data_IF_561812406691
#
_entry.id   IF_561812406691
#
_cell.length_a   1.000
_cell.length_b   1.000
_cell.length_c   1.000
_cell.angle_alpha   90.00
_cell.angle_beta   90.00
_cell.angle_gamma   90.00
#
_symmetry.space_group_name_H-M   'P 1'
#
loop_
_entity.id
_entity.type
_entity.pdbx_description
1 polymer ?
#
# COMPACT_ATOMS: atom_id res chain seq x y z
N UNK A 1 1.40 -9.69 -32.34
CA UNK A 1 2.43 -9.79 -33.13
C UNK A 1 2.60 -8.26 -33.33
N UNK A 2 1.93 -6.78 -33.21
CA UNK A 2 1.94 -5.39 -33.03
C UNK A 2 2.95 -4.84 -31.97
N UNK A 3 2.76 -5.59 -30.72
CA UNK A 3 3.59 -5.79 -29.43
C UNK A 3 5.02 -5.52 -29.49
N UNK A 4 5.44 -7.07 -30.29
CA UNK A 4 6.92 -7.31 -29.95
C UNK A 4 7.42 -6.38 -31.27
N UNK A 5 7.14 -5.74 -32.14
CA UNK A 5 7.46 -5.01 -32.13
C UNK A 5 7.52 -3.32 -32.11
N UNK A 6 6.71 -2.98 -31.11
CA UNK A 6 6.56 -1.78 -30.44
C UNK A 6 8.06 -1.61 -29.67
N UNK A 7 8.48 -2.62 -29.00
CA UNK A 7 9.55 -2.89 -28.19
C UNK A 7 10.89 -2.78 -28.78
N UNK A 8 10.52 -3.52 -30.10
CA UNK A 8 11.72 -3.46 -30.91
C UNK A 8 12.35 -1.91 -31.34
N UNK A 9 11.41 -1.59 -31.57
CA UNK A 9 11.49 -0.39 -32.24
C UNK A 9 12.03 0.60 -31.34
N UNK A 10 11.16 0.64 -29.81
CA UNK A 10 11.55 1.40 -28.78
C UNK A 10 13.22 1.05 -28.19
N UNK A 11 13.75 -0.06 -28.34
CA UNK A 11 15.49 0.30 -27.97
C UNK A 11 16.30 0.52 -29.44
N UNK A 12 15.50 0.46 -30.14
CA UNK A 12 16.20 1.20 -31.51
C UNK A 12 16.02 2.43 -31.25
N UNK A 13 15.43 2.83 -31.07
CA UNK A 13 15.44 3.92 -30.49
C UNK A 13 16.24 4.72 -29.65
N UNK A 14 16.48 4.18 -28.50
CA UNK A 14 17.11 4.64 -27.73
C UNK A 14 18.83 4.40 -27.89
N UNK A 15 18.84 3.33 -28.59
CA UNK A 15 20.17 2.98 -29.47
C UNK A 15 20.74 4.31 -30.46
N UNK A 16 19.75 4.93 -30.73
CA UNK A 16 19.75 5.82 -31.93
C UNK A 16 20.04 7.41 -31.17
N UNK A 17 19.21 7.16 -30.11
CA UNK A 17 19.82 8.77 -29.49
C UNK A 17 20.93 8.58 -28.53
N UNK A 18 21.26 7.53 -28.10
CA UNK A 18 22.64 7.63 -27.43
C UNK A 18 23.68 6.83 -28.49
N UNK A 19 23.82 7.38 -29.86
CA UNK A 19 24.94 7.08 -30.90
C UNK A 19 25.36 8.47 -30.71
N UNK A 20 26.58 8.49 -30.90
CA UNK A 20 27.72 9.77 -31.17
C UNK A 20 28.12 9.43 -32.83
N UNK A 21 28.52 10.59 -33.23
CA UNK A 21 29.28 11.02 -34.15
C UNK A 21 30.89 10.28 -34.03
N UNK A 22 30.84 10.15 -35.06
CA UNK A 22 32.54 9.07 -35.12
C UNK A 22 33.61 10.22 -34.98
N UNK A 23 33.49 11.50 -35.57
CA UNK A 23 34.50 12.30 -35.24
C UNK A 23 34.60 13.14 -33.58
N UNK A 24 33.79 12.49 -32.84
CA UNK A 24 33.30 12.76 -31.41
C UNK A 24 34.47 11.82 -30.36
N UNK A 25 34.60 10.69 -31.25
CA UNK A 25 35.40 9.39 -30.76
C UNK A 25 36.81 8.85 -30.36
N UNK A 26 37.61 8.69 -29.23
CA UNK A 26 38.64 8.42 -29.28
C UNK A 26 38.85 7.10 -29.29
N UNK A 27 40.33 6.72 -29.59
CA UNK A 27 40.70 4.77 -28.84
C UNK A 27 40.92 4.69 -27.97
N UNK A 28 39.90 4.19 -27.16
CA UNK A 28 39.61 3.85 -25.77
C UNK A 28 38.47 4.38 -25.37
N UNK A 29 37.83 5.31 -25.43
CA UNK A 29 36.81 5.60 -24.92
C UNK A 29 35.71 4.72 -24.51
N UNK A 30 35.46 4.41 -23.58
CA UNK A 30 34.55 3.73 -22.40
C UNK A 30 32.55 3.41 -23.32
N UNK A 31 32.58 4.81 -24.08
CA UNK A 31 30.98 4.46 -25.17
C UNK A 31 31.31 3.13 -25.73
N UNK A 32 32.10 2.55 -26.05
CA UNK A 32 32.51 1.56 -27.13
C UNK A 32 32.11 0.22 -26.03
N UNK A 33 32.45 0.14 -24.82
CA UNK A 33 32.08 -1.02 -23.98
C UNK A 33 30.88 -0.76 -23.55
N UNK A 34 29.90 0.13 -23.57
CA UNK A 34 28.57 0.55 -22.97
C UNK A 34 28.15 0.45 -24.42
N UNK A 35 28.50 1.25 -25.66
CA UNK A 35 27.29 0.93 -27.05
C UNK A 35 27.41 -0.92 -27.17
N UNK A 36 28.41 -1.12 -27.35
CA UNK A 36 28.33 -3.15 -27.46
C UNK A 36 27.71 -4.21 -26.20
N UNK A 37 27.39 -3.08 -24.82
CA UNK A 37 26.56 -4.45 -23.71
C UNK A 37 25.39 -3.68 -24.26
N UNK A 38 24.95 -2.78 -24.51
CA UNK A 38 23.30 -2.04 -24.61
C UNK A 38 23.14 -2.99 -25.90
N UNK A 39 23.88 -3.17 -27.07
CA UNK A 39 23.51 -4.05 -28.26
C UNK A 39 23.49 -5.18 -27.57
N UNK A 40 24.03 -6.16 -27.19
CA UNK A 40 24.02 -7.31 -26.89
C UNK A 40 22.97 -7.16 -25.63
N UNK A 41 22.14 -6.56 -25.11
CA UNK A 41 21.14 -6.41 -24.09
C UNK A 41 19.95 -6.20 -25.01
N UNK A 42 19.80 -5.65 -25.94
CA UNK A 42 19.06 -5.56 -26.88
C UNK A 42 18.59 -6.78 -27.85
N UNK A 43 19.61 -7.36 -28.13
CA UNK A 43 19.57 -8.56 -28.54
C UNK A 43 18.96 -9.69 -28.30
N UNK A 44 19.34 -9.54 -26.78
CA UNK A 44 18.78 -10.27 -25.51
C UNK A 44 17.12 -10.14 -25.29
N UNK A 45 16.42 -9.29 -25.13
CA UNK A 45 15.50 -8.42 -24.53
C UNK A 45 14.34 -9.16 -26.02
N UNK A 46 14.71 -8.96 -27.41
CA UNK A 46 14.12 -9.18 -28.05
C UNK A 46 14.01 -10.75 -28.26
N UNK A 47 14.84 -11.70 -28.23
CA UNK A 47 14.98 -12.96 -28.23
C UNK A 47 14.84 -13.74 -27.54
N UNK A 48 14.76 -13.32 -26.24
CA UNK A 48 13.38 -13.68 -25.02
C UNK A 48 12.42 -14.00 -25.00
N UNK A 49 11.26 -14.99 -24.54
CA UNK A 49 9.74 -15.33 -24.19
C UNK A 49 9.70 -14.12 -23.43
N UNK A 50 9.46 -12.85 -23.41
CA UNK A 50 9.04 -12.19 -22.52
C UNK A 50 7.44 -12.52 -22.20
N UNK A 51 6.80 -12.39 -20.97
CA UNK A 51 5.66 -12.29 -20.57
C UNK A 51 4.75 -10.94 -21.06
N UNK A 52 3.65 -10.72 -21.24
CA UNK A 52 2.71 -9.35 -21.54
C UNK A 52 2.72 -8.13 -20.03
N UNK A 53 3.15 -8.54 -18.66
CA UNK A 53 3.22 -8.21 -17.80
C UNK A 53 5.05 -7.37 -18.03
N UNK A 54 5.88 -8.33 -18.50
CA UNK A 54 7.46 -7.89 -18.43
C UNK A 54 7.42 -6.90 -19.69
N UNK A 55 6.58 -7.11 -20.62
CA UNK A 55 6.66 -6.58 -21.89
C UNK A 55 6.02 -5.38 -21.69
N UNK A 56 4.87 -5.03 -21.01
CA UNK A 56 4.17 -3.36 -20.56
C UNK A 56 5.26 -2.80 -19.78
N UNK A 57 5.82 -3.68 -18.91
CA UNK A 57 6.89 -3.33 -17.99
C UNK A 57 8.12 -1.99 -18.82
N UNK A 58 8.68 -3.02 -19.80
CA UNK A 58 9.86 -2.42 -20.70
C UNK A 58 9.28 -1.43 -21.64
N UNK A 59 7.88 -1.40 -22.02
CA UNK A 59 7.16 -0.59 -22.68
C UNK A 59 7.12 1.05 -21.62
N UNK A 60 6.53 0.95 -20.79
CA UNK A 60 6.41 2.00 -19.63
C UNK A 60 7.66 2.88 -19.35
N UNK A 61 8.98 2.08 -19.24
CA UNK A 61 10.03 2.54 -18.80
C UNK A 61 11.04 3.67 -19.84
N UNK A 62 10.97 4.94 -19.35
CA UNK A 62 11.75 5.79 -19.99
C UNK A 62 12.91 5.22 -21.26
N UNK A 63 13.90 4.83 -20.82
CA UNK A 63 15.48 4.34 -21.19
C UNK A 63 15.66 3.15 -20.46
N UNK A 64 15.95 1.84 -21.39
CA UNK A 64 15.50 0.41 -20.66
C UNK A 64 16.81 0.24 -20.97
N UNK A 65 17.54 0.29 -22.08
CA UNK A 65 18.90 0.25 -22.23
C UNK A 65 20.15 1.09 -21.46
N UNK A 66 19.74 1.64 -21.08
CA UNK A 66 20.61 2.91 -19.85
C UNK A 66 20.14 2.14 -18.77
N UNK A 67 18.99 2.17 -18.60
CA UNK A 67 18.84 1.16 -17.38
C UNK A 67 19.49 -0.25 -16.56
N UNK A 68 19.01 -1.22 -18.04
CA UNK A 68 20.08 -2.39 -17.53
C UNK A 68 21.74 -2.28 -17.69
N UNK A 69 22.17 -1.59 -18.51
CA UNK A 69 23.33 -0.68 -18.12
C UNK A 69 23.99 -0.32 -16.62
N UNK A 70 23.33 0.40 -16.36
CA UNK A 70 23.32 0.91 -14.90
C UNK A 70 23.28 0.12 -14.24
N UNK A 71 21.91 -1.44 -13.81
CA UNK A 71 22.12 -2.31 -13.15
C UNK A 71 22.69 -3.04 -13.23
N UNK A 72 23.85 -3.75 -14.70
CA UNK A 72 24.84 -4.57 -14.69
C UNK A 72 25.75 -4.21 -13.72
N UNK A 73 26.52 -2.39 -13.36
CA UNK A 73 27.65 -1.83 -13.43
C UNK A 73 26.90 -1.61 -11.57
N UNK A 74 26.03 -1.76 -11.63
CA UNK A 74 25.47 -1.27 -9.52
C UNK A 74 25.88 -2.51 -9.38
N UNK A 75 26.94 -2.55 -8.40
CA UNK A 75 27.40 -3.57 -6.97
C UNK A 75 26.32 -3.47 -6.03
N UNK A 76 25.21 -4.94 -5.95
CA UNK A 76 24.00 -5.26 -5.27
C UNK A 76 24.73 -5.46 -4.18
N UNK A 77 24.89 -5.98 -2.67
CA UNK A 77 24.99 -6.97 -1.81
C UNK A 77 24.20 -8.58 -2.37
N UNK A 78 25.10 -9.48 -1.97
CA UNK A 78 24.61 -10.82 -2.29
C UNK A 78 23.67 -11.35 -3.44
N UNK A 79 24.12 -10.34 -4.73
CA UNK A 79 23.78 -10.64 -5.74
C UNK A 79 24.73 -11.71 -6.83
N UNK A 80 23.93 -12.84 -6.83
CA UNK A 80 24.94 -13.74 -7.64
C UNK A 80 24.74 -13.98 -9.44
N UNK A 81 24.82 -12.23 -9.21
CA UNK A 81 24.78 -12.69 -10.54
C UNK A 81 26.04 -12.17 -11.57
N UNK A 82 26.49 -13.07 -12.33
CA UNK A 82 27.86 -12.41 -13.28
C UNK A 82 27.19 -11.15 -14.33
N UNK A 83 28.22 -9.69 -14.33
CA UNK A 83 27.97 -8.83 -15.43
C UNK A 83 28.74 -8.97 -16.60
N UNK A 84 28.95 -10.59 -16.97
CA UNK A 84 29.94 -10.65 -17.91
C UNK A 84 29.04 -11.59 -19.07
N UNK A 85 27.87 -11.97 -18.14
CA UNK A 85 26.87 -12.55 -18.74
C UNK A 85 25.98 -12.08 -18.97
N UNK A 86 25.26 -11.36 -20.42
CA UNK A 86 24.18 -10.69 -20.92
C UNK A 86 22.83 -11.29 -20.32
N UNK A 87 22.81 -12.74 -20.12
CA UNK A 87 21.32 -13.47 -19.95
C UNK A 87 21.34 -13.40 -18.71
N UNK A 88 22.04 -13.33 -17.61
CA UNK A 88 22.11 -12.98 -16.80
C UNK A 88 21.78 -11.83 -15.95
N UNK A 89 22.29 -10.81 -16.86
CA UNK A 89 22.21 -9.32 -16.17
C UNK A 89 20.64 -9.28 -16.77
N UNK A 90 20.12 -9.43 -18.07
CA UNK A 90 18.37 -9.57 -18.71
C UNK A 90 17.75 -10.57 -17.48
N UNK A 91 17.88 -10.89 -17.16
CA UNK A 91 17.22 -12.11 -16.21
C UNK A 91 17.20 -11.09 -15.24
N UNK A 92 18.21 -11.00 -14.50
CA UNK A 92 17.97 -10.54 -12.64
C UNK A 92 17.17 -8.88 -13.13
N UNK A 93 17.73 -8.45 -14.22
CA UNK A 93 17.35 -6.87 -14.33
C UNK A 93 15.59 -6.68 -14.24
N UNK A 94 14.88 -7.60 -15.78
CA UNK A 94 13.24 -8.61 -15.05
C UNK A 94 13.32 -8.64 -14.13
N UNK A 95 14.06 -9.19 -12.99
CA UNK A 95 12.99 -9.43 -11.76
C UNK A 95 12.69 -7.91 -10.89
N UNK A 96 14.21 -7.26 -10.91
CA UNK A 96 13.91 -6.36 -9.83
C UNK A 96 13.31 -5.46 -10.71
N UNK A 97 13.52 -5.24 -11.61
CA UNK A 97 12.41 -4.32 -12.41
C UNK A 97 11.01 -4.30 -12.51
N UNK A 98 10.95 -6.03 -12.68
CA UNK A 98 9.41 -6.69 -12.24
C UNK A 98 8.94 -6.44 -11.20
N UNK A 99 9.61 -6.79 -10.33
CA UNK A 99 8.95 -6.49 -8.82
C UNK A 99 8.59 -5.03 -8.52
N UNK A 100 9.31 -4.32 -8.76
CA UNK A 100 8.73 -2.46 -8.66
C UNK A 100 7.52 -2.07 -9.43
N UNK A 101 7.47 -2.39 -11.01
CA UNK A 101 6.68 -2.05 -11.89
C UNK A 101 5.00 -3.11 -11.55
N UNK A 102 5.32 -4.27 -10.85
CA UNK A 102 3.89 -5.05 -10.42
C UNK A 102 3.46 -4.80 -9.16
N UNK A 103 4.14 -3.94 -8.26
CA UNK A 103 3.73 -3.42 -6.89
C UNK A 103 3.16 -1.97 -7.81
N UNK A 104 3.68 -1.33 -8.33
CA UNK A 104 2.90 0.19 -8.95
C UNK A 104 1.46 -0.59 -9.53
N UNK A 105 1.39 -1.51 -10.27
CA UNK A 105 0.46 -2.21 -11.12
C UNK A 105 -1.05 -2.56 -10.11
N UNK A 106 -0.36 -3.08 -9.20
CA UNK A 106 -1.18 -3.35 -8.43
C UNK A 106 -2.33 -2.14 -7.45
N UNK A 107 -1.00 -1.22 -7.15
CA UNK A 107 -1.44 0.03 -6.55
C UNK A 107 -2.40 0.72 -7.16
N UNK A 108 -1.96 1.28 -8.57
CA UNK A 108 -2.58 1.64 -9.85
C UNK A 108 -4.31 0.76 -9.62
N UNK A 109 -4.22 -0.09 -10.12
CA UNK A 109 -5.49 -0.93 -10.01
C UNK A 109 -6.70 -0.75 -8.98
N UNK A 110 -5.92 -1.02 -8.00
CA UNK A 110 -6.47 -0.91 -6.48
C UNK A 110 -6.96 0.73 -6.39
N UNK A 111 -6.40 1.65 -7.07
CA UNK A 111 -6.41 2.97 -6.97
C UNK A 111 -7.95 3.16 -7.81
N UNK A 112 -7.61 2.44 -8.95
CA UNK A 112 -8.58 2.97 -10.08
C UNK A 112 -10.36 2.26 -9.85
N UNK A 113 -10.19 1.20 -8.98
CA UNK A 113 -11.00 0.90 -7.96
C UNK A 113 -11.88 1.32 -7.14
N UNK A 114 -11.06 1.73 -6.72
CA UNK A 114 -11.06 2.69 -5.31
C UNK A 114 -11.98 4.18 -5.66
N UNK A 115 -11.38 4.96 -6.70
CA UNK A 115 -11.96 5.84 -7.17
C UNK A 115 -13.41 5.81 -7.99
N UNK A 116 -13.13 4.94 -8.92
CA UNK A 116 -14.78 4.72 -9.51
C UNK A 116 -15.71 4.14 -8.36
N UNK A 117 -15.44 3.59 -7.26
CA UNK A 117 -16.42 2.98 -6.06
C UNK A 117 -16.68 4.59 -5.60
N UNK A 118 -15.87 5.93 -5.26
CA UNK A 118 -15.83 6.92 -4.99
C UNK A 118 -16.60 7.49 -6.02
N UNK A 119 -16.62 7.34 -7.25
CA UNK A 119 -17.50 8.20 -8.03
C UNK A 119 -18.84 7.99 -8.08
N UNK A 120 -19.06 6.42 -7.98
CA UNK A 120 -20.59 5.81 -7.63
C UNK A 120 -20.94 6.10 -6.29
N UNK A 121 -20.88 6.57 -4.91
CA UNK A 121 -21.09 6.96 -3.47
C UNK A 121 -21.09 8.38 -4.25
N UNK A 122 -20.43 9.49 -4.72
CA UNK A 122 -20.78 10.57 -4.35
C UNK A 122 -22.07 10.78 -5.53
N UNK A 123 -22.65 9.92 -6.04
CA UNK A 123 -24.01 10.16 -6.74
C UNK A 123 -24.70 9.30 -5.90
N UNK A 124 -24.78 9.09 -5.05
CA UNK A 124 -25.96 8.51 -3.96
C UNK A 124 -26.77 9.74 -2.97
N UNK A 125 -28.07 9.35 -2.56
CA UNK A 125 -28.29 10.22 -1.61
C UNK A 125 -27.30 10.17 0.00
N UNK A 126 -26.99 11.36 0.46
CA UNK A 126 -26.40 11.38 2.02
C UNK A 126 -26.49 10.02 2.64
N UNK A 127 -28.29 9.85 2.87
CA UNK A 127 -28.32 8.60 3.61
C UNK A 127 -28.12 7.50 3.46
N UNK A 128 -27.73 7.28 1.62
CA UNK A 128 -27.19 5.77 1.45
C UNK A 128 -25.74 5.90 1.56
N UNK A 129 -25.30 7.21 1.32
CA UNK A 129 -23.46 7.24 1.29
C UNK A 129 -23.06 6.82 3.08
N UNK A 130 -24.47 6.97 4.16
CA UNK A 130 -23.07 6.31 5.06
C UNK A 130 -23.78 4.56 5.43
N UNK A 131 -24.31 4.36 4.87
CA UNK A 131 -24.28 2.98 4.49
C UNK A 131 -23.14 2.10 4.31
N UNK A 132 -22.39 2.87 3.33
CA UNK A 132 -20.95 2.72 2.68
C UNK A 132 -20.15 3.09 3.38
N UNK A 133 -20.53 4.21 4.15
CA UNK A 133 -18.53 4.63 5.12
C UNK A 133 -18.02 3.48 5.67
N UNK A 134 -18.15 2.66 5.80
CA UNK A 134 -17.11 1.41 6.82
C UNK A 134 -16.41 0.35 5.65
N UNK A 135 -17.00 0.56 4.63
CA UNK A 135 -16.56 -0.41 2.97
C UNK A 135 -15.36 0.98 2.57
N UNK A 136 -15.51 2.36 2.67
CA UNK A 136 -14.93 3.26 2.47
C UNK A 136 -13.42 3.20 2.73
N UNK A 137 -13.76 3.22 4.39
CA UNK A 137 -12.35 3.48 5.28
C UNK A 137 -11.99 2.52 5.24
N UNK A 138 -12.17 1.49 5.23
CA UNK A 138 -11.33 -0.19 5.20
C UNK A 138 -10.46 -0.16 3.51
N UNK A 139 -11.49 0.00 2.70
CA UNK A 139 -10.80 -0.12 1.28
C UNK A 139 -10.04 1.07 1.15
N UNK A 140 -10.05 2.25 2.04
CA UNK A 140 -8.74 3.31 1.58
C UNK A 140 -7.84 3.05 2.47
N UNK A 141 -7.93 2.52 3.74
CA UNK A 141 -6.82 1.59 4.85
C UNK A 141 -6.24 0.37 4.05
N UNK A 142 -6.42 -0.51 3.45
CA UNK A 142 -5.72 -1.33 2.26
C UNK A 142 -5.29 -0.35 1.10
N UNK A 143 -5.57 0.34 0.66
CA UNK A 143 -4.89 1.17 -0.63
C UNK A 143 -3.90 1.90 0.19
N UNK A 144 -3.80 2.09 1.42
CA UNK A 144 -2.43 2.54 2.13
C UNK A 144 -1.61 2.14 2.34
N UNK A 145 -1.99 0.50 2.85
CA UNK A 145 -1.12 -0.51 2.83
C UNK A 145 -0.36 -1.06 1.70
N UNK A 146 -1.41 -1.04 0.56
CA UNK A 146 -0.62 -1.73 -0.52
C UNK A 146 0.21 -0.33 -1.40
N UNK A 147 0.57 0.77 -0.70
CA UNK A 147 0.91 2.00 -0.67
C UNK A 147 2.57 1.63 -0.91
N UNK A 148 2.60 0.94 1.01
CA UNK A 148 3.78 0.43 1.17
C UNK A 148 5.05 -0.60 0.79
N UNK A 149 3.62 -1.49 -0.34
CA UNK A 149 4.55 -2.23 -0.53
C UNK A 149 4.11 -3.81 0.07
N UNK A 150 3.85 -4.89 -0.67
CA UNK A 150 3.62 -6.20 -0.27
C UNK A 150 5.00 -7.19 -0.83
N UNK A 151 5.11 -8.42 -0.51
CA UNK A 151 6.24 -8.55 -0.79
C UNK A 151 6.04 -9.50 -2.43
N UNK A 152 6.54 -9.86 -3.01
CA UNK A 152 6.61 -10.44 -4.45
C UNK A 152 4.92 -11.66 -5.48
N UNK A 153 5.29 -12.73 -3.70
CA UNK A 153 4.43 -13.35 -3.90
C UNK A 153 2.68 -12.64 -3.95
N UNK A 154 3.41 -12.02 -2.68
CA UNK A 154 1.54 -11.53 -2.26
C UNK A 154 1.37 -10.32 -3.60
N UNK A 155 2.19 -9.71 -4.02
CA UNK A 155 1.47 -8.39 -5.22
C UNK A 155 1.46 -9.78 -6.20
N UNK A 156 2.30 -10.69 -6.98
CA UNK A 156 1.55 -11.59 -8.05
C UNK A 156 0.22 -12.10 -7.65
N UNK A 157 -0.16 -13.09 -6.18
CA UNK A 157 -1.59 -13.11 -6.00
C UNK A 157 -2.92 -12.55 -6.10
N UNK A 158 -2.37 -10.93 -5.42
CA UNK A 158 -3.56 -9.97 -5.65
C UNK A 158 -3.72 -9.40 -6.75
N UNK A 159 -2.62 -9.04 -7.76
CA UNK A 159 -2.86 -8.86 -9.33
C UNK A 159 -3.32 -9.80 -10.04
N UNK A 160 -3.98 -11.34 -9.79
CA UNK A 160 -4.92 -12.04 -9.94
C UNK A 160 -6.04 -11.45 -10.26
N UNK A 161 -6.57 -11.01 -9.38
CA UNK A 161 -8.03 -10.38 -8.97
C UNK A 161 -8.14 -9.32 -9.73
N UNK A 162 -9.34 -9.17 -10.84
CA UNK A 162 -9.36 -7.87 -11.42
C UNK A 162 -9.67 -6.79 -10.91
N UNK A 163 -10.45 -6.91 -9.37
CA UNK A 163 -10.82 -5.67 -8.19
C UNK A 163 -10.10 -6.34 -7.03
N UNK A 164 -8.94 -5.79 -6.79
CA UNK A 164 -8.02 -6.49 -5.72
C UNK A 164 -8.51 -6.25 -4.26
N UNK A 165 -9.55 -4.55 -4.11
CA UNK A 165 -10.29 -3.88 -2.95
C UNK A 165 -11.00 -4.74 -2.88
N UNK A 166 -11.41 -4.98 -3.69
CA UNK A 166 -13.01 -6.02 -3.41
C UNK A 166 -12.63 -7.55 -2.65
N UNK A 167 -12.21 -7.95 -3.39
CA UNK A 167 -11.54 -9.44 -2.65
C UNK A 167 -10.88 -9.16 -1.03
N UNK A 168 -10.21 -8.24 -1.00
CA UNK A 168 -9.49 -7.71 0.27
C UNK A 168 -10.95 -7.55 1.38
N UNK A 169 -11.46 -6.69 0.75
CA UNK A 169 -13.03 -6.10 1.95
C UNK A 169 -13.85 -7.39 2.14
N UNK A 170 -13.81 -8.71 1.16
CA UNK A 170 -14.48 -9.00 1.33
C UNK A 170 -13.99 -10.13 2.31
N UNK A 171 -12.92 -10.73 1.93
CA UNK A 171 -11.93 -11.24 3.03
C UNK A 171 -12.08 -10.47 4.15
N UNK A 172 -12.15 -9.64 4.61
CA UNK A 172 -11.81 -8.64 5.79
C UNK A 172 -13.15 -8.89 6.77
N UNK A 173 -14.80 -8.88 5.80
CA UNK A 173 -16.15 -8.91 6.06
C UNK A 173 -15.96 -10.76 6.84
N UNK A 174 -15.21 -11.59 6.04
CA UNK A 174 -15.07 -12.80 6.46
C UNK A 174 -14.38 -13.01 7.99
N UNK A 175 -13.52 -12.28 8.28
CA UNK A 175 -12.87 -12.46 9.67
C UNK A 175 -13.74 -11.29 10.73
N UNK A 176 -14.06 -10.31 10.51
CA UNK A 176 -14.57 -9.65 11.14
C UNK A 176 -15.70 -9.41 12.11
N UNK A 177 -15.05 -10.08 12.64
CA UNK A 177 -16.05 -10.16 14.41
C UNK A 177 -14.77 -9.89 15.49
N UNK A 178 -13.51 -9.74 15.29
CA UNK A 178 -12.19 -9.65 16.32
C UNK A 178 -11.45 -7.58 16.12
N UNK A 179 -12.01 -7.42 14.86
CA UNK A 179 -10.83 -6.21 14.78
C UNK A 179 -11.85 -5.05 15.00
N UNK A 180 -13.15 -4.76 15.83
CA UNK A 180 -13.72 -4.34 16.51
C UNK A 180 -13.27 -3.61 18.16
N UNK A 181 -12.63 -4.42 18.08
CA UNK A 181 -11.94 -4.53 19.00
C UNK A 181 -12.81 -3.86 20.28
N UNK A 182 -13.93 -4.96 20.21
CA UNK A 182 -14.73 -4.36 21.26
C UNK A 182 -14.42 -4.61 22.43
N UNK A 183 -13.48 -5.27 23.15
CA UNK A 183 -13.01 -4.81 24.69
C UNK A 183 -12.32 -3.61 24.51
N UNK A 184 -10.93 -3.07 23.36
CA UNK A 184 -11.32 -2.05 23.92
C UNK A 184 -11.76 -0.66 23.81
N UNK A 185 -13.24 -0.82 22.89
CA UNK A 185 -14.15 0.01 22.73
C UNK A 185 -15.07 0.03 24.25
N UNK A 186 -15.15 -1.04 24.82
CA UNK A 186 -15.91 -1.23 26.32
C UNK A 186 -15.05 -1.38 27.39
N UNK A 187 -13.59 -1.45 27.00
CA UNK A 187 -12.73 -0.98 28.16
C UNK A 187 -12.79 0.60 28.47
N UNK A 188 -13.13 1.47 26.84
CA UNK A 188 -12.76 2.77 27.33
C UNK A 188 -13.90 3.19 27.70
N UNK A 189 -15.14 3.01 27.43
CA UNK A 189 -16.90 2.98 28.09
C UNK A 189 -16.66 3.00 29.33
N UNK A 190 -15.96 1.95 29.97
CA UNK A 190 -16.23 1.46 31.22
C UNK A 190 -15.22 2.22 32.09
N UNK A 191 -13.88 2.70 31.45
CA UNK A 191 -13.13 3.71 32.27
C UNK A 191 -13.91 4.91 32.32
N UNK A 192 -14.54 5.53 31.47
CA UNK A 192 -15.01 6.90 31.05
C UNK A 192 -16.02 6.58 31.99
N UNK A 193 -16.84 5.90 32.26
CA UNK A 193 -17.80 5.47 32.98
C UNK A 193 -17.15 5.26 34.74
N UNK A 194 -16.23 5.13 34.98
CA UNK A 194 -15.64 3.98 36.43
C UNK A 194 -15.19 6.20 36.96
N UNK A 195 -14.12 6.44 35.74
CA UNK A 195 -13.68 7.62 35.96
C UNK A 195 -14.89 8.82 36.49
N UNK A 196 -16.06 8.96 35.81
CA UNK A 196 -17.15 9.72 36.23
C UNK A 196 -17.68 9.62 37.47
N UNK A 197 -18.00 7.82 37.60
CA UNK A 197 -18.54 7.76 38.83
C UNK A 197 -17.86 7.91 40.48
N UNK A 198 -16.33 8.30 40.10
CA UNK A 198 -15.44 8.28 41.45
C UNK A 198 -15.52 10.02 41.58
N UNK A 199 -15.93 11.14 40.16
CA UNK A 199 -16.05 12.16 40.72
C UNK A 199 -17.14 12.40 41.13
N UNK A 200 -18.59 11.81 41.11
CA UNK A 200 -19.58 12.12 41.24
C UNK A 200 -19.92 12.05 42.85
N UNK A 201 -18.90 10.89 43.32
CA UNK A 201 -18.66 9.91 44.77
C UNK A 201 -18.11 11.36 45.68
N UNK A 202 -17.43 12.10 45.08
CA UNK A 202 -16.04 12.96 45.82
C UNK A 202 -16.57 14.25 45.41
N UNK A 203 -17.86 14.56 44.75
CA UNK A 203 -18.76 16.13 44.84
C UNK A 203 -19.43 16.34 45.80
N UNK A 204 -19.64 17.45 46.74
CA UNK A 204 -20.17 18.06 47.29
C UNK A 204 -20.98 18.78 46.37
N UNK A 205 -22.14 18.67 47.26
CA UNK A 205 -23.43 19.90 46.21
C UNK A 205 -23.69 21.21 47.43
N UNK A 206 -22.80 21.76 46.75
CA UNK A 206 -22.98 23.39 47.48
C UNK A 206 -24.00 24.35 47.18
N UNK A 207 -23.98 25.13 47.96
CA UNK A 207 -25.33 26.52 47.84
C UNK A 207 -26.27 25.48 48.08
N UNK A 208 -27.28 24.77 49.22
CA UNK A 208 -28.70 24.07 49.57
C UNK A 208 -28.73 22.80 49.77
N UNK A 209 -27.26 21.47 48.89
CA UNK A 209 -27.28 20.61 49.69
C UNK A 209 -27.85 19.32 48.15
N UNK A 210 -28.08 19.93 47.55
CA UNK A 210 -28.82 19.50 46.47
C UNK A 210 -28.39 19.55 45.05
N UNK A 211 -28.15 18.24 44.77
CA UNK A 211 -27.78 18.11 42.99
C UNK A 211 -27.92 18.63 41.87
N UNK A 212 -27.18 19.21 41.19
CA UNK A 212 -27.34 19.91 39.65
C UNK A 212 -28.41 18.97 38.65
N UNK A 213 -30.14 19.35 38.13
CA UNK A 213 -30.71 18.97 37.76
C UNK A 213 -30.69 17.85 36.61
N UNK A 214 -29.55 18.07 35.95
CA UNK A 214 -29.41 17.06 34.77
C UNK A 214 -28.96 15.96 35.75
N UNK A 215 -28.28 15.74 36.90
CA UNK A 215 -28.12 14.73 37.77
C UNK A 215 -29.04 14.17 39.20
N UNK A 216 -30.57 14.72 39.26
CA UNK A 216 -30.99 14.30 40.41
C UNK A 216 -31.48 13.12 39.81
N UNK A 217 -31.75 12.38 38.60
CA UNK A 217 -32.43 11.35 37.93
C UNK A 217 -31.06 10.62 38.94
N UNK A 218 -29.62 10.97 38.53
CA UNK A 218 -28.85 9.55 38.47
C UNK A 218 -28.85 9.61 40.61
N UNK A 219 -28.80 10.79 41.26
CA UNK A 219 -28.61 10.53 42.20
C UNK A 219 -30.02 9.94 43.23
N UNK A 220 -31.18 10.34 42.97
CA UNK A 220 -32.16 9.75 43.29
C UNK A 220 -32.39 8.04 43.31
N UNK A 221 -31.78 7.67 41.74
CA UNK A 221 -31.67 6.30 41.60
C UNK A 221 -30.45 5.63 42.52
N UNK A 222 -28.99 5.77 42.39
CA UNK A 222 -27.89 5.93 42.92
C UNK A 222 -27.40 6.00 44.64
N UNK A 223 -28.21 7.26 45.17
CA UNK A 223 -27.45 7.69 46.14
C UNK A 223 -26.56 6.60 47.15
N UNK A 224 -27.82 5.33 47.91
CA UNK A 224 -26.72 4.46 48.56
C UNK A 224 -25.72 3.59 48.18
N UNK A 225 -25.71 3.71 46.75
CA UNK A 225 -24.12 2.96 46.05
C UNK A 225 -23.34 4.43 46.04
N UNK A 226 -23.23 5.36 45.95
CA UNK A 226 -22.41 6.49 45.92
C UNK A 226 -21.76 6.70 47.33
N UNK A 227 -22.69 6.45 48.23
CA UNK A 227 -22.35 6.57 49.96
C UNK A 227 -21.46 5.43 50.47
N UNK A 228 -21.54 4.42 49.64
CA UNK A 228 -20.53 3.37 49.61
C UNK A 228 -18.84 3.56 49.84
N UNK A 229 -17.88 3.67 50.56
CA UNK A 229 -16.88 3.93 50.04
C UNK A 229 -15.74 2.39 49.75
N UNK A 230 -16.74 1.38 50.20
CA UNK A 230 -15.70 0.01 49.67
C UNK A 230 -15.73 -0.11 48.32
N UNK A 231 -16.78 0.68 47.46
CA UNK A 231 -17.04 0.60 46.32
C UNK A 231 -16.60 1.36 45.08
N UNK A 232 -15.67 2.51 45.44
CA UNK A 232 -14.69 3.09 44.42
C UNK A 232 -14.57 2.50 43.81
N UNK A 233 -14.17 2.81 42.36
CA UNK A 233 -13.59 2.27 41.19
C UNK A 233 -12.53 2.18 41.29
N UNK A 234 -11.17 1.78 41.39
CA UNK A 234 -9.40 1.38 40.77
C UNK A 234 -9.94 0.50 39.77
N UNK A 235 -10.10 1.48 38.40
CA UNK A 235 -9.60 0.75 37.34
C UNK A 235 -8.53 -0.24 37.27
N UNK A 236 -8.46 -1.05 36.60
CA UNK A 236 -7.25 -1.64 35.95
C UNK A 236 -5.83 -0.84 35.51
N UNK A 237 -4.96 -0.79 36.64
CA UNK A 237 -3.76 0.08 36.54
C UNK A 237 -3.17 -0.77 35.27
N UNK A 238 -3.51 -0.92 33.73
CA UNK A 238 -3.02 -1.40 32.85
C UNK A 238 -2.44 -2.44 32.79
N UNK A 239 -1.70 -2.96 31.55
CA UNK A 239 -0.33 -2.66 30.82
C UNK A 239 -0.06 -2.00 30.29
#
# INVERSE_FOLDING_TARGET
MLETDALKEKLEMELHRFARPPEELSSGDPYFEQLQTMLAIRDELINIPLCDIQRNMLLSMENVLESAWSFRNTPVPDRCMNPNNISEVVYYFLQDKGAEYRGDLLYERAKAEFDARMEELAALPPKEILDHAYEKIIKEDFLCHLEEGLDEWETDALLSYPQPLTALYTEWMGNDYSYLDIDRIQSTATQAAGKRLNELRRHEFDVNGEPPVELRYFYDLHSEILDNPDLEWVGDMEP
#
